data_IF_643664004578
#
_entry.id   IF_643664004578
#
_cell.length_a   1.000
_cell.length_b   1.000
_cell.length_c   1.000
_cell.angle_alpha   90.00
_cell.angle_beta   90.00
_cell.angle_gamma   90.00
#
_symmetry.space_group_name_H-M   'P 1'
#
loop_
_entity.id
_entity.type
_entity.pdbx_description
1 polymer ?
#
# COMPACT_ATOMS: atom_id res chain seq x y z
N UNK A 1 -27.49 7.39 0.85
CA UNK A 1 -25.84 7.76 1.44
C UNK A 1 -25.44 7.74 0.10
N UNK A 2 -24.62 9.14 -0.19
CA UNK A 2 -23.89 9.48 -1.18
C UNK A 2 -22.59 9.31 -1.11
N UNK A 3 -21.87 8.14 -0.92
CA UNK A 3 -20.19 7.65 -1.04
C UNK A 3 -19.65 8.71 -1.67
N UNK A 4 -20.10 8.40 -3.20
CA UNK A 4 -19.19 9.10 -4.19
C UNK A 4 -19.09 10.97 -3.68
N UNK A 5 -19.88 11.03 -3.11
CA UNK A 5 -19.64 13.12 -2.81
C UNK A 5 -19.08 12.79 -1.78
N UNK A 6 -19.09 11.95 -0.49
CA UNK A 6 -18.10 11.81 0.60
C UNK A 6 -16.33 11.83 -0.37
N UNK A 7 -16.19 10.69 -1.28
CA UNK A 7 -15.03 10.69 -1.77
C UNK A 7 -14.35 11.74 -2.27
N UNK A 8 -15.51 12.54 -3.10
CA UNK A 8 -14.70 12.99 -3.67
C UNK A 8 -14.40 14.64 -2.89
N UNK A 9 -15.03 14.92 -1.82
CA UNK A 9 -14.79 15.79 -0.76
C UNK A 9 -13.12 15.40 0.28
N UNK A 10 -12.80 14.53 -0.08
CA UNK A 10 -11.56 13.94 0.60
C UNK A 10 -10.34 14.36 -0.59
N UNK A 11 -10.87 14.30 -1.75
CA UNK A 11 -9.78 15.08 -2.63
C UNK A 11 -8.86 15.70 -2.48
N UNK A 12 -9.35 16.76 -1.80
CA UNK A 12 -9.12 18.08 -1.89
C UNK A 12 -8.31 18.59 -0.65
N UNK A 13 -7.29 18.26 -0.21
CA UNK A 13 -6.21 18.44 1.19
C UNK A 13 -6.78 17.97 2.14
N UNK A 14 -7.54 17.04 3.00
CA UNK A 14 -8.37 16.65 4.03
C UNK A 14 -7.49 17.29 5.10
N UNK A 15 -8.15 18.12 6.26
CA UNK A 15 -7.50 18.19 7.49
C UNK A 15 -7.28 17.00 8.41
N UNK A 16 -8.08 16.11 7.95
CA UNK A 16 -7.91 14.70 8.83
C UNK A 16 -7.08 13.76 7.88
N UNK A 17 -6.38 13.24 8.74
CA UNK A 17 -5.60 11.75 7.69
C UNK A 17 -6.68 11.01 7.85
N UNK A 18 -6.12 10.32 5.81
CA UNK A 18 -6.95 9.23 5.45
C UNK A 18 -6.08 8.36 5.51
N UNK A 19 -6.49 7.07 6.29
CA UNK A 19 -5.76 5.88 6.17
C UNK A 19 -7.07 4.97 4.95
N UNK A 20 -6.02 4.89 4.21
CA UNK A 20 -6.19 3.48 3.26
C UNK A 20 -6.11 1.95 3.77
N UNK A 21 -7.07 0.90 3.32
CA UNK A 21 -7.23 -0.40 3.90
C UNK A 21 -6.98 -1.03 2.16
N UNK A 22 -5.71 -1.77 2.22
CA UNK A 22 -5.52 -2.51 0.91
C UNK A 22 -4.99 -1.96 -0.66
N UNK A 23 -5.65 -1.03 -0.36
CA UNK A 23 -5.76 0.23 -2.15
C UNK A 23 -6.32 1.27 -1.77
N UNK A 24 -6.04 2.49 -1.79
CA UNK A 24 -6.69 3.50 -1.94
C UNK A 24 -8.16 3.48 -2.82
N UNK A 25 -9.09 4.07 -2.34
CA UNK A 25 -10.51 4.40 -3.14
C UNK A 25 -10.01 4.98 -4.45
N UNK A 26 -10.27 4.65 -5.69
CA UNK A 26 -10.43 4.78 -7.01
C UNK A 26 -8.85 4.55 -7.47
N UNK A 27 -7.81 4.12 -6.70
CA UNK A 27 -6.56 3.65 -7.54
C UNK A 27 -6.34 2.79 -8.47
N UNK A 28 -6.01 2.22 -9.55
CA UNK A 28 -6.01 0.73 -10.16
C UNK A 28 -5.00 0.48 -9.34
N UNK A 29 -5.21 -0.87 -9.81
CA UNK A 29 -4.55 -2.05 -8.79
C UNK A 29 -2.78 -1.93 -8.94
N UNK A 30 -2.96 -2.09 -10.56
CA UNK A 30 -1.79 -2.40 -11.05
C UNK A 30 -0.89 -0.96 -11.32
N UNK A 31 -1.48 0.23 -12.21
CA UNK A 31 -0.42 1.53 -12.32
C UNK A 31 -0.99 2.51 -11.36
N UNK A 32 -1.75 2.31 -9.95
CA UNK A 32 -2.12 3.19 -9.05
C UNK A 32 -2.70 4.29 -9.67
N UNK A 33 -2.15 5.92 -9.03
CA UNK A 33 -3.05 7.36 -9.10
C UNK A 33 -2.27 7.89 -10.65
N UNK A 34 -2.60 7.44 -11.57
CA UNK A 34 -2.63 7.28 -12.90
C UNK A 34 -2.80 8.75 -13.30
N UNK A 35 -3.96 9.23 -12.65
CA UNK A 35 -4.60 10.24 -13.25
C UNK A 35 -4.31 11.46 -12.03
N UNK A 36 -4.05 11.12 -11.01
CA UNK A 36 -3.94 12.44 -10.11
C UNK A 36 -5.27 12.37 -9.22
N UNK A 37 -5.86 12.35 -9.87
CA UNK A 37 -7.45 12.87 -8.91
C UNK A 37 -8.23 12.10 -8.02
N UNK A 38 -7.27 10.99 -7.84
CA UNK A 38 -8.00 10.29 -6.63
C UNK A 38 -7.44 11.05 -5.18
N UNK A 39 -7.82 10.18 -4.14
CA UNK A 39 -7.46 10.11 -2.90
C UNK A 39 -6.08 10.18 -2.68
N UNK A 40 -5.63 10.87 -1.91
CA UNK A 40 -4.01 10.59 -1.39
C UNK A 40 -4.20 10.42 0.18
N UNK A 41 -4.21 8.98 0.81
CA UNK A 41 -4.36 8.57 1.86
C UNK A 41 -2.61 9.12 2.50
N UNK A 42 -2.62 9.47 3.98
CA UNK A 42 -1.76 9.66 4.75
C UNK A 42 -1.55 8.09 5.17
N UNK A 43 -1.55 7.12 5.37
CA UNK A 43 -1.24 5.46 5.63
C UNK A 43 -1.92 4.68 4.98
N UNK A 44 -1.28 3.60 4.33
CA UNK A 44 -2.32 2.39 3.66
C UNK A 44 -1.56 1.88 4.42
N UNK A 45 -2.57 0.54 4.32
CA UNK A 45 -2.34 -0.95 5.14
C UNK A 45 -2.68 -1.58 4.08
N UNK A 46 -1.75 -2.51 3.70
CA UNK A 46 -1.40 -3.39 2.27
C UNK A 46 -2.23 -4.61 3.75
N UNK A 47 -2.94 -5.52 2.46
CA UNK A 47 -3.42 -6.93 3.23
C UNK A 47 -2.70 -8.20 2.46
N UNK A 48 -1.93 -8.80 3.42
CA UNK A 48 -1.21 -10.02 3.48
C UNK A 48 0.37 -9.61 2.44
N UNK A 49 0.44 -8.88 1.56
CA UNK A 49 1.34 -8.43 0.44
C UNK A 49 0.72 -6.97 -0.06
N UNK A 50 1.85 -5.84 -0.87
CA UNK A 50 1.25 -4.88 -0.96
C UNK A 50 1.02 -5.32 -2.81
N UNK A 51 0.28 -4.22 -3.27
CA UNK A 51 -0.37 -4.23 -4.54
C UNK A 51 0.58 -3.54 -5.65
N UNK A 52 0.95 -4.02 -6.76
CA UNK A 52 1.88 -3.35 -7.92
C UNK A 52 1.19 -1.55 -8.02
N UNK A 53 -0.24 -1.08 -7.68
CA UNK A 53 -0.53 0.26 -8.38
C UNK A 53 0.05 1.03 -6.71
N UNK A 54 0.54 0.35 -5.98
CA UNK A 54 1.17 1.13 -4.74
C UNK A 54 2.32 1.52 -4.33
N UNK A 55 3.10 0.66 -5.29
CA UNK A 55 4.56 1.33 -5.53
C UNK A 55 5.08 2.68 -5.45
N UNK A 56 4.26 3.46 -5.94
CA UNK A 56 4.43 4.53 -6.05
C UNK A 56 3.63 5.54 -5.14
N UNK A 57 3.60 4.67 -3.86
CA UNK A 57 2.24 5.65 -2.55
C UNK A 57 3.44 6.10 -2.04
N UNK A 58 3.38 7.67 -2.06
CA UNK A 58 4.52 8.40 -1.05
C UNK A 58 3.29 9.03 0.39
N UNK A 59 3.10 8.01 1.18
CA UNK A 59 2.24 8.47 2.48
C UNK A 59 3.06 8.31 3.41
N UNK A 60 2.82 8.78 4.09
CA UNK A 60 3.83 9.31 5.98
C UNK A 60 4.13 7.82 6.04
N UNK A 61 3.09 6.77 6.01
CA UNK A 61 3.16 5.38 6.39
C UNK A 61 2.56 4.00 5.80
N UNK A 62 3.01 3.51 5.55
CA UNK A 62 2.86 1.90 4.93
C UNK A 62 3.10 0.73 5.89
N UNK A 63 2.22 0.24 5.93
CA UNK A 63 1.86 -1.28 7.19
C UNK A 63 1.64 -2.29 6.23
N UNK A 64 1.72 -3.47 6.41
CA UNK A 64 1.40 -5.07 5.90
C UNK A 64 0.22 -5.45 7.37
N UNK A 65 -0.51 -5.69 7.36
CA UNK A 65 -1.63 -6.91 7.77
C UNK A 65 -1.89 -8.23 7.25
N UNK A 66 -2.13 -8.74 8.18
CA UNK A 66 -2.75 -10.37 7.28
C UNK A 66 -1.98 -11.51 7.51
N UNK A 67 -1.25 -11.53 8.60
CA UNK A 67 -0.31 -12.87 9.22
C UNK A 67 -1.23 -14.02 9.10
N UNK A 68 -2.07 -14.65 7.73
CA UNK A 68 -3.10 -15.75 7.82
C UNK A 68 -2.09 -16.29 6.63
N UNK A 69 -1.40 -15.74 5.65
CA UNK A 69 -0.78 -16.34 3.99
C UNK A 69 -0.25 -18.02 4.71
N UNK A 70 -0.76 -19.36 4.38
CA UNK A 70 -0.17 -20.47 4.20
C UNK A 70 0.87 -20.40 3.52
N UNK A 71 1.81 -21.12 4.21
CA UNK A 71 3.27 -20.98 3.31
C UNK A 71 3.29 -21.82 1.96
N UNK A 72 2.92 -23.01 2.07
CA UNK A 72 2.05 -23.51 0.33
C UNK A 72 1.75 -22.31 -0.72
N UNK A 73 1.21 -21.18 0.00
CA UNK A 73 0.93 -20.34 -0.97
C UNK A 73 2.05 -19.58 -1.16
N UNK A 74 2.85 -19.05 -0.42
CA UNK A 74 3.60 -18.35 -0.58
C UNK A 74 4.51 -18.83 -1.43
N UNK A 75 4.93 -20.12 -1.23
CA UNK A 75 6.02 -21.15 -1.83
C UNK A 75 5.31 -20.65 -3.38
N UNK A 76 4.04 -20.94 -3.70
CA UNK A 76 3.58 -21.25 -4.87
C UNK A 76 3.28 -20.35 -5.89
N UNK A 77 3.09 -18.81 -5.10
CA UNK A 77 2.90 -17.67 -6.08
C UNK A 77 3.73 -16.68 -5.60
N UNK A 78 5.00 -16.73 -5.21
CA UNK A 78 5.84 -16.25 -4.83
C UNK A 78 5.84 -14.88 -3.60
N UNK A 79 5.03 -15.06 -3.06
CA UNK A 79 4.63 -13.37 -2.54
C UNK A 79 5.13 -13.10 -1.57
N UNK A 80 5.62 -12.30 -1.48
CA UNK A 80 6.56 -11.59 0.10
C UNK A 80 5.50 -11.59 0.84
N UNK A 81 5.74 -12.06 2.08
CA UNK A 81 5.34 -11.70 3.54
C UNK A 81 6.44 -11.54 4.68
N UNK A 82 6.03 -10.54 5.23
CA UNK A 82 7.15 -9.78 6.29
C UNK A 82 7.57 -11.00 7.09
N UNK A 83 8.30 -10.70 7.98
CA UNK A 83 8.17 -11.27 9.53
C UNK A 83 7.39 -10.62 10.02
N UNK A 84 6.26 -11.02 11.27
CA UNK A 84 5.84 -10.65 12.25
C UNK A 84 6.55 -11.23 13.21
N UNK A 85 7.03 -10.20 14.09
CA UNK A 85 7.43 -10.26 15.67
C UNK A 85 6.44 -10.84 16.71
N UNK A 86 6.48 -11.93 17.21
CA UNK A 86 5.28 -12.61 18.61
C UNK A 86 4.56 -12.20 18.33
N UNK A 87 3.22 -11.15 18.42
CA UNK A 87 1.93 -11.18 18.16
C UNK A 87 1.43 -10.42 17.62
N UNK A 88 2.35 -9.37 16.62
CA UNK A 88 1.98 -8.25 15.94
C UNK A 88 0.78 -8.61 14.82
N UNK A 89 0.59 -7.76 14.66
CA UNK A 89 -0.84 -7.72 13.83
C UNK A 89 -0.44 -6.62 12.64
N UNK A 90 0.59 -5.93 12.25
CA UNK A 90 1.02 -4.97 11.51
C UNK A 90 2.72 -5.00 11.84
N UNK A 91 3.08 -4.90 10.50
CA UNK A 91 4.41 -4.52 10.07
C UNK A 91 5.04 -3.20 9.28
N UNK A 92 5.65 -2.33 9.31
CA UNK A 92 5.81 -1.58 9.07
C UNK A 92 6.82 -1.76 7.81
N UNK A 93 6.14 -1.07 6.75
CA UNK A 93 6.79 -1.21 4.99
C UNK A 93 7.91 -0.03 5.39
N UNK A 94 9.53 -0.42 4.83
CA UNK A 94 10.26 0.50 4.71
C UNK A 94 10.15 1.67 3.61
N UNK A 95 9.66 2.37 3.52
CA UNK A 95 9.38 3.25 2.19
C UNK A 95 10.63 3.99 1.40
N UNK A 96 11.29 3.08 0.97
CA UNK A 96 12.56 3.77 0.36
C UNK A 96 12.61 5.08 -0.76
N UNK A 97 12.87 6.33 0.14
CA UNK A 97 13.00 7.41 -0.81
C UNK A 97 13.93 7.33 -1.63
N UNK A 98 13.34 6.74 -3.22
CA UNK A 98 14.52 6.26 -4.13
C UNK A 98 15.00 8.04 -4.48
N UNK A 99 15.90 8.00 -4.30
CA UNK A 99 17.13 9.46 -4.91
C UNK A 99 16.82 8.67 -6.60
N UNK A 100 17.32 9.26 -7.22
CA UNK A 100 16.77 9.75 -8.58
C UNK A 100 17.92 7.91 -9.87
N UNK A 101 17.53 6.77 -9.31
CA UNK A 101 18.60 6.12 -10.02
C UNK A 101 17.22 4.83 -10.35
N UNK A 102 16.76 4.33 -11.24
CA UNK A 102 15.93 3.54 -11.84
C UNK A 102 16.15 2.38 -11.53
N UNK A 103 17.27 1.58 -10.84
CA UNK A 103 17.81 0.27 -10.84
C UNK A 103 17.23 -0.37 -9.45
N UNK A 104 16.95 0.34 -8.07
CA UNK A 104 16.75 -0.40 -7.37
C UNK A 104 14.70 -0.96 -6.88
N UNK A 105 14.36 -0.41 -7.37
CA UNK A 105 12.64 -0.34 -7.28
C UNK A 105 12.18 -2.38 -7.29
N UNK A 106 13.65 -2.98 -8.19
CA UNK A 106 13.01 -4.56 -8.38
C UNK A 106 13.65 -5.08 -7.39
N UNK A 107 14.78 -4.77 -6.39
CA UNK A 107 15.43 -5.40 -5.41
C UNK A 107 14.86 -5.49 -3.93
N UNK A 108 14.08 -4.75 -4.05
CA UNK A 108 13.29 -4.92 -2.49
C UNK A 108 11.72 -5.37 -2.79
N UNK A 109 11.38 -6.00 -4.32
CA UNK A 109 10.30 -6.62 -4.38
C UNK A 109 10.56 -8.45 -4.31
N UNK A 110 11.79 -8.61 -4.31
CA UNK A 110 11.79 -10.32 -4.27
C UNK A 110 13.52 -10.52 -3.66
N UNK A 111 13.38 -10.24 -2.34
CA UNK A 111 14.61 -11.12 -1.32
C UNK A 111 13.43 -11.66 -0.16
#
# INVERSE_FOLDING_TARGET
VNLLRQINKLKTKPKTPIVSIDLPSGWDTNIGNYEGYHINPELLVSLIAPKLGVVEFFGKYHYIAGNFLPPILNEKYQVYVPEYNGSDCLVPVETLVMEDTTETAEMLHMK
#
